data_IF_571588889290
#
_entry.id   IF_571588889290
#
_cell.length_a   1.000
_cell.length_b   1.000
_cell.length_c   1.000
_cell.angle_alpha   90.00
_cell.angle_beta   90.00
_cell.angle_gamma   90.00
#
_symmetry.space_group_name_H-M   'P 1'
#
loop_
_entity.id
_entity.type
_entity.pdbx_description
1 polymer ?
#
# COMPACT_ATOMS: atom_id res chain seq x y z
N UNK A 1 -1.52 -27.75 -20.27
CA UNK A 1 -1.07 -26.79 -21.24
C UNK A 1 -2.09 -25.26 -21.14
N UNK A 2 -1.59 -23.86 -21.19
CA UNK A 2 -1.54 -22.87 -21.14
C UNK A 2 -2.80 -22.90 -22.34
N UNK A 3 -4.01 -22.15 -21.66
CA UNK A 3 -5.20 -21.95 -23.06
C UNK A 3 -4.53 -21.13 -23.96
N UNK A 4 -3.79 -20.10 -23.85
CA UNK A 4 -3.07 -19.62 -24.95
C UNK A 4 -2.41 -20.57 -26.17
N UNK A 5 -1.43 -21.57 -25.54
CA UNK A 5 -1.25 -22.65 -26.70
C UNK A 5 -2.15 -23.58 -26.96
N UNK A 6 -3.02 -23.56 -26.47
CA UNK A 6 -4.49 -24.34 -27.07
C UNK A 6 -5.14 -23.93 -28.05
N UNK A 7 -5.55 -22.41 -28.08
CA UNK A 7 -5.54 -21.47 -28.74
C UNK A 7 -4.96 -21.66 -30.24
N UNK A 8 -3.54 -21.32 -30.19
CA UNK A 8 -2.51 -21.40 -31.16
C UNK A 8 -2.54 -22.75 -31.97
N UNK A 9 -2.91 -24.02 -31.09
CA UNK A 9 -2.60 -24.90 -32.23
C UNK A 9 -4.34 -24.88 -32.74
N UNK A 10 -4.86 -24.88 -31.97
CA UNK A 10 -6.62 -24.56 -32.70
C UNK A 10 -6.83 -24.01 -33.79
N UNK A 11 -5.96 -23.15 -34.05
CA UNK A 11 -6.03 -21.79 -34.79
C UNK A 11 -4.87 -22.27 -36.32
N UNK A 12 -3.68 -22.82 -35.78
CA UNK A 12 -2.92 -23.07 -36.96
C UNK A 12 -1.75 -22.39 -36.89
N UNK A 13 -2.02 -21.29 -35.75
CA UNK A 13 -0.91 -20.01 -36.27
C UNK A 13 0.67 -20.09 -35.25
N UNK A 14 1.44 -20.26 -36.31
CA UNK A 14 2.95 -20.42 -35.67
C UNK A 14 3.14 -19.38 -35.07
N UNK A 15 4.08 -19.42 -34.21
CA UNK A 15 4.49 -18.31 -33.10
C UNK A 15 5.60 -16.94 -34.13
N UNK A 16 5.86 -17.67 -34.78
CA UNK A 16 6.74 -16.69 -36.07
C UNK A 16 5.38 -15.12 -36.76
N UNK A 17 4.60 -15.53 -36.98
CA UNK A 17 3.42 -15.62 -37.69
C UNK A 17 2.55 -14.31 -36.52
N UNK A 18 2.51 -15.07 -35.70
CA UNK A 18 2.01 -13.97 -34.34
C UNK A 18 3.13 -12.73 -34.03
N UNK A 19 4.40 -13.06 -34.13
CA UNK A 19 5.27 -12.23 -33.81
C UNK A 19 5.11 -11.11 -34.78
N UNK A 20 4.72 -11.44 -36.18
CA UNK A 20 5.30 -10.11 -37.22
C UNK A 20 3.39 -9.41 -37.20
N UNK A 21 2.41 -9.98 -36.52
CA UNK A 21 1.19 -9.80 -36.55
C UNK A 21 1.38 -8.13 -35.00
N UNK A 22 2.08 -8.85 -34.17
CA UNK A 22 1.81 -8.24 -32.91
C UNK A 22 3.50 -7.22 -33.17
N UNK A 23 4.06 -6.84 -33.60
CA UNK A 23 5.10 -6.48 -34.28
C UNK A 23 4.99 -5.25 -34.83
N UNK A 24 3.92 -5.50 -35.92
CA UNK A 24 3.15 -4.07 -36.50
C UNK A 24 2.25 -3.31 -35.70
N UNK A 25 2.08 -3.74 -34.29
CA UNK A 25 1.15 -2.87 -33.46
C UNK A 25 1.99 -2.25 -32.43
N UNK A 26 3.06 -3.20 -31.87
CA UNK A 26 4.20 -2.74 -30.81
C UNK A 26 5.56 -3.33 -31.27
N UNK A 27 6.65 -2.39 -31.69
CA UNK A 27 7.58 -2.95 -31.96
C UNK A 27 8.92 -3.62 -30.91
N UNK A 28 8.21 -3.02 -29.77
CA UNK A 28 8.81 -3.42 -28.56
C UNK A 28 8.73 -4.67 -28.45
N UNK A 29 7.80 -5.30 -29.06
CA UNK A 29 7.70 -7.15 -28.83
C UNK A 29 8.70 -7.81 -29.53
N UNK A 30 9.60 -8.60 -28.64
CA UNK A 30 10.86 -8.99 -28.95
C UNK A 30 10.51 -10.97 -28.74
N UNK A 31 11.00 -11.71 -29.60
CA UNK A 31 11.00 -12.95 -29.84
C UNK A 31 10.85 -13.81 -28.60
N UNK A 32 11.54 -13.58 -27.52
CA UNK A 32 11.89 -13.40 -25.95
C UNK A 32 10.57 -13.16 -24.89
N UNK A 33 10.31 -12.02 -25.67
CA UNK A 33 9.17 -11.22 -24.36
C UNK A 33 7.82 -12.46 -25.00
N UNK A 34 7.75 -12.22 -26.14
CA UNK A 34 6.46 -13.28 -27.21
C UNK A 34 6.75 -14.64 -25.94
N UNK A 35 6.95 -15.47 -25.91
CA UNK A 35 7.17 -16.63 -25.25
C UNK A 35 7.70 -16.62 -24.24
N UNK A 36 7.70 -15.73 -23.59
CA UNK A 36 7.32 -15.54 -21.83
C UNK A 36 5.67 -15.18 -21.94
N UNK A 37 4.86 -14.12 -22.88
CA UNK A 37 3.38 -14.44 -22.85
C UNK A 37 2.74 -15.41 -23.07
N UNK A 38 3.19 -16.35 -24.08
CA UNK A 38 2.54 -17.77 -24.60
C UNK A 38 2.94 -18.57 -23.31
N UNK A 39 3.85 -18.36 -22.28
CA UNK A 39 4.45 -19.71 -21.55
C UNK A 39 3.53 -19.26 -20.33
N UNK A 40 2.84 -18.08 -19.81
CA UNK A 40 2.03 -17.43 -19.18
C UNK A 40 2.92 -16.72 -18.33
N UNK A 41 3.98 -16.42 -18.27
CA UNK A 41 4.92 -15.86 -17.52
C UNK A 41 4.76 -14.09 -17.30
N UNK A 42 4.08 -13.80 -18.13
CA UNK A 42 4.00 -12.04 -18.32
C UNK A 42 2.78 -12.15 -19.18
N UNK A 43 2.06 -10.88 -18.22
CA UNK A 43 0.58 -10.39 -19.21
C UNK A 43 1.41 -9.35 -19.91
N UNK A 44 0.12 -9.42 -21.01
CA UNK A 44 0.70 -8.77 -22.82
C UNK A 44 0.01 -7.17 -21.91
N UNK A 45 0.70 -6.39 -22.67
CA UNK A 45 0.13 -5.08 -22.51
C UNK A 45 -1.62 -5.05 -22.59
N UNK A 46 -2.11 -3.80 -22.80
CA UNK A 46 -2.92 -3.34 -23.28
C UNK A 46 -3.28 -3.56 -25.32
N UNK A 47 -2.32 -2.74 -26.05
CA UNK A 47 -2.31 -2.77 -26.94
C UNK A 47 -1.64 -4.05 -28.21
N UNK A 48 -0.53 -4.84 -26.99
CA UNK A 48 -0.71 -6.30 -27.46
C UNK A 48 -1.23 -6.68 -27.68
N UNK A 49 -2.07 -6.83 -26.65
CA UNK A 49 -3.22 -7.83 -26.42
C UNK A 49 -4.05 -7.67 -27.28
N UNK A 50 -4.91 -6.66 -27.93
CA UNK A 50 -5.43 -5.98 -28.91
C UNK A 50 -5.00 -7.14 -30.06
N UNK A 51 -4.40 -6.60 -30.41
CA UNK A 51 -3.16 -7.20 -31.52
C UNK A 51 -2.98 -8.94 -31.47
N UNK A 52 -2.59 -9.19 -30.44
CA UNK A 52 -2.80 -10.95 -30.35
C UNK A 52 -3.96 -11.51 -30.66
N UNK A 53 -4.93 -10.71 -29.87
CA UNK A 53 -6.53 -11.18 -29.91
C UNK A 53 -7.39 -10.70 -31.58
N UNK A 54 -6.64 -9.93 -32.26
CA UNK A 54 -7.00 -9.24 -33.58
C UNK A 54 -6.16 -10.66 -34.65
N UNK A 55 -5.23 -11.27 -34.42
CA UNK A 55 -4.15 -12.18 -35.08
C UNK A 55 -4.78 -13.30 -34.78
N UNK A 56 -5.00 -13.95 -33.54
CA UNK A 56 -5.62 -14.70 -32.98
C UNK A 56 -7.11 -15.17 -33.36
N UNK A 57 -8.01 -13.92 -34.01
CA UNK A 57 -9.65 -13.83 -33.55
C UNK A 57 -9.86 -14.52 -32.38
N UNK A 58 -9.20 -14.17 -31.33
CA UNK A 58 -10.01 -14.45 -30.15
C UNK A 58 -10.43 -13.18 -29.44
N UNK A 59 -11.17 -13.48 -28.30
CA UNK A 59 -11.27 -12.57 -26.98
C UNK A 59 -10.34 -12.80 -26.03
N UNK A 60 -10.25 -11.84 -25.12
CA UNK A 60 -9.01 -11.62 -24.25
C UNK A 60 -9.59 -12.74 -23.34
N UNK A 61 -11.24 -13.07 -22.74
CA UNK A 61 -11.25 -14.37 -21.78
C UNK A 61 -11.33 -15.11 -22.02
N UNK A 62 -10.92 -15.68 -23.56
CA UNK A 62 -10.65 -17.19 -24.18
C UNK A 62 -9.47 -17.30 -23.90
N UNK A 63 -8.42 -16.53 -23.51
CA UNK A 63 -7.01 -16.54 -23.31
C UNK A 63 -6.62 -16.30 -22.34
N UNK A 64 -7.13 -15.69 -21.22
CA UNK A 64 -6.66 -15.27 -19.69
C UNK A 64 -8.10 -15.84 -19.45
N UNK A 65 -8.10 -15.72 -18.01
CA UNK A 65 -9.23 -16.05 -16.89
C UNK A 65 -9.86 -14.65 -16.34
N UNK A 66 -10.99 -14.17 -15.66
CA UNK A 66 -11.17 -12.57 -15.36
C UNK A 66 -10.11 -12.59 -14.29
N UNK A 67 -9.71 -13.31 -13.18
CA UNK A 67 -8.84 -12.97 -12.30
C UNK A 67 -7.56 -12.81 -12.42
N UNK A 68 -7.06 -13.12 -13.70
CA UNK A 68 -5.71 -13.10 -14.33
C UNK A 68 -5.71 -11.82 -14.65
N UNK A 69 -6.69 -11.32 -15.53
CA UNK A 69 -6.72 -9.69 -15.91
C UNK A 69 -6.89 -9.16 -15.54
N UNK A 70 -7.53 -8.99 -13.99
CA UNK A 70 -8.20 -8.05 -12.91
C UNK A 70 -6.92 -7.68 -11.96
N UNK A 71 -5.60 -6.75 -12.98
CA UNK A 71 -5.05 -6.34 -11.69
C UNK A 71 -5.51 -5.23 -10.54
N UNK A 72 -7.08 -4.78 -11.23
CA UNK A 72 -7.90 -4.21 -9.70
C UNK A 72 -7.84 -5.20 -8.56
N UNK A 73 -8.36 -5.72 -8.69
CA UNK A 73 -8.64 -7.05 -7.83
C UNK A 73 -7.22 -7.96 -6.89
N UNK A 74 -5.98 -7.21 -7.82
CA UNK A 74 -4.60 -7.56 -7.36
C UNK A 74 -4.16 -6.22 -6.24
N UNK A 75 -4.88 -5.12 -6.68
CA UNK A 75 -4.83 -3.33 -5.60
C UNK A 75 -6.18 -4.07 -4.55
N UNK A 76 -6.81 -4.30 -4.11
CA UNK A 76 -7.87 -4.33 -3.64
C UNK A 76 -7.63 -5.10 -2.07
N UNK A 77 -6.41 -5.41 -2.08
CA UNK A 77 -5.88 -5.68 -0.93
C UNK A 77 -5.21 -3.91 -0.67
N UNK A 78 -5.88 -2.75 0.12
CA UNK A 78 -5.75 -1.34 0.31
C UNK A 78 -4.21 -2.09 0.84
N UNK A 79 -3.07 -1.48 0.62
CA UNK A 79 -1.94 -1.61 1.80
C UNK A 79 -2.32 -1.11 2.91
N UNK A 80 -2.90 -2.49 3.70
CA UNK A 80 -3.02 -2.02 5.14
C UNK A 80 -1.69 -1.28 5.42
N UNK A 81 -1.48 0.46 5.49
CA UNK A 81 -0.80 0.70 6.48
C UNK A 81 -0.54 -0.10 7.55
N UNK A 82 1.36 -0.68 7.32
CA UNK A 82 1.72 -1.75 8.21
C UNK A 82 1.79 -0.72 9.50
N UNK A 83 0.58 -0.50 10.24
CA UNK A 83 0.63 -0.34 11.85
C UNK A 83 0.72 -1.83 12.26
N UNK A 84 1.19 -2.57 12.11
CA UNK A 84 2.09 -4.43 12.40
C UNK A 84 3.47 -3.33 12.99
N UNK A 85 3.21 -2.98 14.47
CA UNK A 85 4.07 -2.27 15.48
C UNK A 85 5.14 -3.30 15.92
N UNK A 86 5.80 -3.51 14.57
CA UNK A 86 7.28 -3.88 15.14
C UNK A 86 8.28 -2.87 14.93
N UNK A 87 8.49 -2.29 15.84
CA UNK A 87 10.06 -2.28 16.10
C UNK A 87 9.77 -0.97 17.75
N UNK A 88 9.11 -1.56 18.71
CA UNK A 88 9.76 -0.95 19.66
C UNK A 88 9.56 -1.31 20.98
N UNK A 89 11.00 -2.15 22.21
CA UNK A 89 10.81 -3.12 23.40
C UNK A 89 9.86 -2.85 23.27
N UNK A 90 9.64 -4.22 24.85
CA UNK A 90 9.26 -4.04 25.76
C UNK A 90 8.58 -3.33 26.56
N UNK A 91 6.86 -3.04 26.27
CA UNK A 91 5.63 -1.96 27.32
C UNK A 91 6.19 -0.39 26.13
N UNK A 92 6.28 -0.18 25.02
CA UNK A 92 6.16 1.01 24.42
C UNK A 92 4.81 1.44 23.60
N UNK A 93 4.33 2.38 23.90
CA UNK A 93 3.07 3.00 23.46
C UNK A 93 3.59 3.71 21.80
N UNK A 94 2.76 3.15 20.92
CA UNK A 94 3.03 4.24 19.94
C UNK A 94 1.52 5.40 19.85
N UNK A 95 1.96 6.70 19.79
CA UNK A 95 0.82 7.62 19.67
C UNK A 95 0.91 8.29 18.25
N UNK A 96 -0.26 7.52 17.30
CA UNK A 96 -0.75 8.56 16.13
C UNK A 96 -2.32 8.48 16.47
N UNK A 97 -1.80 10.15 15.72
CA UNK A 97 -2.97 11.43 15.98
C UNK A 97 -3.02 12.41 14.95
N UNK A 98 -4.27 12.08 13.93
CA UNK A 98 -4.34 12.86 12.90
C UNK A 98 -4.38 14.66 13.51
N UNK A 99 -3.72 15.65 13.15
CA UNK A 99 -3.49 16.73 13.21
C UNK A 99 -4.22 17.31 12.13
N UNK A 100 -4.69 19.53 12.61
CA UNK A 100 -4.44 20.15 10.96
C UNK A 100 -3.51 20.28 10.58
N UNK A 101 -2.69 20.54 8.86
CA UNK A 101 -1.93 20.09 8.36
C UNK A 101 -1.09 21.51 8.82
N UNK A 102 -1.81 23.22 8.85
CA UNK A 102 -1.58 24.03 8.60
C UNK A 102 -0.93 24.11 10.49
N UNK A 103 -1.42 24.03 11.56
CA UNK A 103 -1.20 24.05 12.74
C UNK A 103 -0.17 23.24 13.07
N UNK A 104 -0.02 21.95 13.01
CA UNK A 104 1.11 21.10 12.71
C UNK A 104 2.54 21.36 12.09
N UNK A 105 2.57 21.91 11.31
CA UNK A 105 3.22 22.64 10.24
C UNK A 105 3.64 23.49 10.98
N UNK A 106 2.68 24.72 11.53
CA UNK A 106 3.28 25.82 12.33
C UNK A 106 4.49 25.39 13.49
N UNK A 107 3.56 24.69 14.46
CA UNK A 107 4.18 23.94 15.84
C UNK A 107 5.42 23.13 15.77
N UNK A 108 5.16 22.27 14.38
CA UNK A 108 6.42 21.80 14.85
C UNK A 108 7.40 21.61 13.64
N UNK A 109 7.55 23.01 13.00
CA UNK A 109 9.22 23.68 12.44
C UNK A 109 10.22 23.88 13.62
N UNK A 110 10.98 23.50 13.00
CA UNK A 110 12.42 24.00 13.76
C UNK A 110 12.71 25.33 14.61
N UNK A 111 12.21 26.28 14.07
CA UNK A 111 11.99 27.48 14.82
C UNK A 111 11.00 27.73 15.88
N UNK A 112 9.96 27.33 15.45
CA UNK A 112 8.89 27.02 16.88
C UNK A 112 9.42 26.07 17.74
N UNK A 113 9.84 24.82 17.77
CA UNK A 113 10.69 23.76 18.79
C UNK A 113 11.67 24.16 19.40
N UNK A 114 12.81 25.20 18.80
CA UNK A 114 13.74 25.57 19.30
C UNK A 114 13.60 27.40 20.09
N UNK A 115 12.65 27.66 19.50
CA UNK A 115 11.59 28.60 20.93
C UNK A 115 11.00 28.37 21.80
N UNK A 116 10.06 27.15 21.74
CA UNK A 116 9.41 26.45 22.81
C UNK A 116 11.43 25.22 23.74
N UNK A 117 11.52 25.46 23.32
CA UNK A 117 12.99 25.18 23.98
C UNK A 117 12.74 23.46 23.84
N UNK A 118 12.23 22.59 22.73
CA UNK A 118 12.33 21.19 22.52
C UNK A 118 13.22 20.92 21.48
N UNK A 119 14.45 19.73 21.65
CA UNK A 119 15.22 19.25 20.85
C UNK A 119 14.04 19.04 19.49
N UNK A 120 12.80 18.35 19.60
CA UNK A 120 12.35 17.43 18.68
C UNK A 120 11.12 17.67 18.66
N UNK A 121 10.36 17.24 17.95
CA UNK A 121 8.73 17.25 18.10
C UNK A 121 8.52 15.94 18.94
N UNK A 122 9.20 14.79 18.72
CA UNK A 122 8.93 13.68 19.54
C UNK A 122 9.25 13.86 20.95
N UNK A 123 10.65 14.44 21.43
CA UNK A 123 10.72 15.35 22.61
C UNK A 123 9.49 16.06 23.46
N UNK A 124 9.19 16.89 22.59
CA UNK A 124 8.01 17.95 22.78
C UNK A 124 6.73 16.68 23.28
N UNK A 125 5.94 16.27 22.57
CA UNK A 125 5.04 14.89 22.82
C UNK A 125 5.14 14.00 24.07
N UNK A 126 7.10 14.14 24.37
CA UNK A 126 6.77 12.81 25.17
C UNK A 126 6.76 13.66 26.46
N UNK A 127 7.43 15.12 26.72
CA UNK A 127 7.46 15.69 27.71
C UNK A 127 5.60 16.01 27.87
N UNK A 128 5.16 16.65 26.68
CA UNK A 128 3.75 17.00 27.37
C UNK A 128 2.80 15.71 27.59
N UNK A 129 3.03 14.53 27.31
CA UNK A 129 2.23 13.35 27.88
C UNK A 129 2.64 13.59 29.86
N UNK A 130 4.11 13.46 29.59
CA UNK A 130 4.57 13.63 31.05
C UNK A 130 3.87 14.57 31.99
N UNK A 131 3.99 15.69 31.75
CA UNK A 131 2.88 16.72 32.45
C UNK A 131 1.76 15.93 32.45
N UNK A 132 1.21 15.80 31.55
CA UNK A 132 -0.62 14.80 31.60
C UNK A 132 -0.74 14.05 33.13
N UNK A 133 0.44 13.27 32.93
CA UNK A 133 0.34 12.56 34.06
C UNK A 133 0.77 12.86 35.45
N UNK A 134 1.55 13.88 35.61
CA UNK A 134 1.64 14.15 36.54
C UNK A 134 0.44 14.98 37.09
N UNK A 135 -0.35 15.60 36.75
CA UNK A 135 -1.60 16.22 36.29
C UNK A 135 -2.62 15.52 36.90
N UNK A 136 -2.68 14.20 36.71
CA UNK A 136 -3.53 13.16 36.78
C UNK A 136 -3.67 12.20 37.99
N UNK A 137 -1.81 12.33 38.33
CA UNK A 137 -2.02 11.99 39.57
C UNK A 137 -2.05 12.66 40.93
N UNK A 138 -2.14 13.81 40.75
CA UNK A 138 -2.31 15.17 41.54
C UNK A 138 -3.49 15.09 41.48
N UNK A 139 -4.65 14.79 40.80
CA UNK A 139 -6.37 14.74 41.00
C UNK A 139 -6.81 13.65 41.31
N UNK A 140 -6.26 12.60 41.11
CA UNK A 140 -6.24 11.30 41.95
C UNK A 140 -6.30 11.77 43.39
N UNK A 141 -4.65 11.96 43.95
CA UNK A 141 -4.55 12.58 45.19
C UNK A 141 -5.40 13.48 45.91
N UNK A 142 -5.95 14.25 45.40
CA UNK A 142 -6.71 15.43 45.69
C UNK A 142 -8.16 14.70 45.86
N UNK A 143 -8.84 13.65 44.94
CA UNK A 143 -9.73 13.02 44.99
C UNK A 143 -9.87 11.93 46.09
N UNK A 144 -8.85 11.30 46.53
CA UNK A 144 -7.97 10.21 47.52
C UNK A 144 -8.90 10.95 48.80
N UNK A 145 -7.92 12.39 49.35
CA UNK A 145 -7.57 13.21 50.45
C UNK A 145 -9.11 13.62 50.40
N UNK A 146 -10.39 14.34 49.55
CA UNK A 146 -11.59 14.65 49.41
C UNK A 146 -12.56 13.39 49.93
N UNK A 147 -12.04 12.21 49.43
CA UNK A 147 -13.07 11.06 50.30
C UNK A 147 -13.01 10.86 51.82
N UNK A 148 -11.42 10.74 52.02
CA UNK A 148 -11.23 10.83 53.80
C UNK A 148 -11.56 11.55 54.57
N UNK A 149 -11.80 12.90 54.49
CA UNK A 149 -12.28 14.00 55.17
C UNK A 149 -13.83 13.96 55.48
N UNK A 150 -14.64 13.44 54.11
CA UNK A 150 -16.21 13.42 54.00
C UNK A 150 -16.61 12.16 55.11
N UNK A 151 -16.09 10.81 55.04
CA UNK A 151 -16.21 9.84 56.08
C UNK A 151 -16.35 9.87 57.19
N UNK A 152 -15.67 10.80 57.99
CA UNK A 152 -14.68 10.68 59.25
C UNK A 152 -15.57 12.19 60.26
N UNK A 153 -16.74 12.38 59.80
CA UNK A 153 -17.43 13.14 60.79
C UNK A 153 -18.79 12.63 61.00
#
# INVERSE_FOLDING_TARGET
MSKYKQAMIKKGIMQKELLDGVRKADARVDKPLLSKIVNDICLPNRVTLKSICNVLQCEPLDIYEKDEINLAGAADKPKQRYHDGRSHGENIYNLTVELDRALALRVFSKESLRLLGFLSATDAIRQYVIKLDNLIEEKKKAAKSATTITDGN
#
